data_IF_182239518629
#
_entry.id   IF_182239518629
#
_cell.length_a   1.000
_cell.length_b   1.000
_cell.length_c   1.000
_cell.angle_alpha   90.00
_cell.angle_beta   90.00
_cell.angle_gamma   90.00
#
_symmetry.space_group_name_H-M   'P 1'
#
loop_
_entity.id
_entity.type
_entity.pdbx_description
1 polymer ?
#
# COMPACT_ATOMS: atom_id res chain seq x y z
N UNK A 1 -12.73 12.97 25.94
CA UNK A 1 -13.39 13.63 24.46
C UNK A 1 -11.81 13.90 24.06
N UNK A 2 -10.86 13.55 23.31
CA UNK A 2 -9.09 13.36 23.57
C UNK A 2 -8.28 12.61 22.36
N UNK A 3 -8.99 13.38 21.27
CA UNK A 3 -9.07 13.16 19.71
C UNK A 3 -7.42 13.81 19.28
N UNK A 4 -6.18 13.83 20.41
CA UNK A 4 -4.88 14.25 19.72
C UNK A 4 -3.80 12.95 19.88
N UNK A 5 -4.22 11.64 20.26
CA UNK A 5 -3.42 10.48 20.26
C UNK A 5 -3.08 10.30 19.03
N UNK A 6 -3.79 10.12 18.05
CA UNK A 6 -3.70 9.41 16.88
C UNK A 6 -2.98 9.94 15.56
N UNK A 7 -2.44 11.30 16.03
CA UNK A 7 -1.11 11.66 15.15
C UNK A 7 0.12 10.99 14.92
N UNK A 8 0.30 10.46 13.44
CA UNK A 8 1.25 9.72 12.85
C UNK A 8 2.42 10.31 13.20
N UNK A 9 2.82 10.34 14.54
CA UNK A 9 4.39 10.70 14.76
C UNK A 9 5.38 10.17 14.11
N UNK A 10 5.41 10.54 13.04
CA UNK A 10 6.29 9.90 11.57
C UNK A 10 6.31 9.77 10.31
N UNK A 11 6.80 10.68 9.26
CA UNK A 11 6.90 10.43 7.90
C UNK A 11 6.25 9.14 7.83
N UNK A 12 5.44 8.38 8.19
CA UNK A 12 4.75 6.90 7.89
C UNK A 12 3.01 7.06 8.00
N UNK A 13 2.30 6.86 7.14
CA UNK A 13 1.48 6.66 6.82
C UNK A 13 0.82 4.98 6.28
N UNK A 14 -0.03 4.90 7.22
CA UNK A 14 -0.45 2.87 6.83
C UNK A 14 -1.28 3.14 5.90
N UNK A 15 -0.65 2.98 4.84
CA UNK A 15 -1.66 2.65 3.56
C UNK A 15 -1.44 0.87 2.68
N UNK A 16 -2.29 0.70 3.10
CA UNK A 16 -2.36 -1.09 1.87
C UNK A 16 -1.80 -0.54 0.34
N UNK A 17 -0.53 -1.22 0.47
CA UNK A 17 0.59 -1.06 -0.84
C UNK A 17 0.44 -0.18 -1.12
N UNK A 18 0.72 0.69 -0.13
CA UNK A 18 0.96 2.52 -0.35
C UNK A 18 0.21 2.98 -1.25
N UNK A 19 -1.40 2.68 -1.51
CA UNK A 19 -2.01 3.12 -2.23
C UNK A 19 -3.16 3.83 -1.16
N UNK A 20 -3.60 2.52 -0.62
CA UNK A 20 -5.18 2.87 -0.02
C UNK A 20 -5.27 3.10 1.61
N UNK A 21 -6.47 3.83 2.47
CA UNK A 21 -6.45 3.99 3.68
C UNK A 21 -6.92 2.88 4.30
N UNK A 22 -6.97 1.83 4.70
CA UNK A 22 -8.02 1.40 5.22
C UNK A 22 -8.98 1.69 6.00
N UNK A 23 -10.33 1.04 5.95
CA UNK A 23 -11.67 1.45 6.06
C UNK A 23 -11.99 3.08 5.57
N UNK A 24 -11.36 3.47 5.03
CA UNK A 24 -11.72 4.64 4.22
C UNK A 24 -11.27 4.43 2.40
N UNK A 25 -12.50 4.02 1.68
CA UNK A 25 -12.74 3.91 0.35
C UNK A 25 -12.18 4.16 -0.69
N UNK A 26 -12.93 5.10 -0.78
CA UNK A 26 -12.25 6.91 -1.82
C UNK A 26 -10.70 6.99 -1.73
N UNK A 27 -10.10 7.56 -0.87
CA UNK A 27 -9.23 8.07 -1.42
C UNK A 27 -7.80 7.18 -1.13
N UNK A 28 -7.26 7.51 -2.75
CA UNK A 28 -6.54 6.77 -3.32
C UNK A 28 -4.66 7.39 -3.59
N UNK A 29 -4.08 7.55 -2.78
CA UNK A 29 -2.11 7.70 -3.18
C UNK A 29 -1.76 7.22 -4.38
N UNK A 30 -1.23 7.68 -4.84
CA UNK A 30 -0.22 7.56 -5.81
C UNK A 30 1.51 8.10 -6.05
N UNK A 31 2.50 7.74 -5.80
CA UNK A 31 3.65 7.95 -5.60
C UNK A 31 4.55 8.04 -4.58
N UNK A 32 3.26 7.89 -4.08
CA UNK A 32 4.09 8.18 -2.37
C UNK A 32 5.15 6.68 -1.59
N UNK A 33 6.48 6.87 -2.24
CA UNK A 33 7.55 6.08 -1.43
C UNK A 33 8.86 6.71 -2.23
N UNK A 34 9.75 6.30 -1.58
CA UNK A 34 11.36 6.12 -2.01
C UNK A 34 11.32 4.67 -2.76
N UNK A 35 11.51 4.69 -4.24
CA UNK A 35 11.79 3.29 -4.75
C UNK A 35 13.01 3.33 -5.15
N UNK A 36 13.78 2.12 -4.83
CA UNK A 36 15.49 1.91 -5.30
C UNK A 36 15.37 0.77 -6.21
N UNK A 37 16.10 0.65 -7.73
CA UNK A 37 17.12 2.05 -7.56
C UNK A 37 16.59 3.51 -8.09
N UNK A 38 15.40 3.33 -9.09
CA UNK A 38 14.37 4.86 -9.53
C UNK A 38 12.92 4.86 -9.32
N UNK A 39 12.20 5.41 -8.92
CA UNK A 39 11.05 5.98 -8.85
C UNK A 39 10.19 6.54 -10.38
N UNK A 40 10.92 6.18 -11.47
CA UNK A 40 10.22 6.92 -12.65
C UNK A 40 8.71 5.99 -12.86
N UNK A 41 8.90 4.49 -12.67
CA UNK A 41 7.23 4.09 -13.06
C UNK A 41 6.47 3.53 -11.50
N UNK A 42 6.45 3.76 -10.43
CA UNK A 42 6.11 3.36 -9.00
C UNK A 42 4.50 3.84 -9.51
N UNK A 43 4.32 5.22 -9.69
CA UNK A 43 2.88 5.72 -9.92
C UNK A 43 2.36 5.22 -10.85
N UNK A 44 2.42 4.64 -12.04
CA UNK A 44 2.10 3.93 -13.25
C UNK A 44 1.80 2.47 -12.69
N UNK A 45 2.61 1.70 -11.97
CA UNK A 45 2.53 0.58 -11.21
C UNK A 45 1.26 0.67 -10.39
N UNK A 46 1.18 1.57 -9.54
CA UNK A 46 0.03 1.72 -8.82
C UNK A 46 -1.34 2.46 -9.29
N UNK A 47 -1.26 2.72 -10.22
CA UNK A 47 -2.23 2.98 -11.31
C UNK A 47 -3.23 1.84 -11.64
N UNK A 48 -2.30 0.83 -12.14
CA UNK A 48 -3.09 -0.33 -12.27
C UNK A 48 -4.23 -1.07 -11.44
N UNK A 49 -3.58 -0.79 -10.34
CA UNK A 49 -4.32 -1.45 -8.98
C UNK A 49 -5.86 -0.15 -9.05
N UNK A 50 -5.32 1.05 -9.10
CA UNK A 50 -6.31 2.44 -8.60
C UNK A 50 -6.95 2.19 -9.63
N UNK A 51 -7.13 1.98 -11.00
CA UNK A 51 -7.94 1.85 -12.43
C UNK A 51 -9.19 0.42 -12.30
N UNK A 52 -8.06 -0.10 -11.71
CA UNK A 52 -9.16 -1.35 -11.61
C UNK A 52 -10.22 -1.70 -10.96
N UNK A 53 -9.65 -0.63 -9.26
CA UNK A 53 -10.56 -0.61 -8.23
C UNK A 53 -11.65 0.40 -8.40
N UNK A 54 -11.40 1.78 -9.32
CA UNK A 54 -12.60 2.41 -9.81
C UNK A 54 -13.24 1.99 -10.71
N UNK A 55 -12.78 0.96 -11.34
CA UNK A 55 -13.69 0.08 -12.92
C UNK A 55 -14.62 -0.85 -12.25
N UNK A 56 -14.54 -1.07 -10.92
CA UNK A 56 -15.11 -2.60 -10.03
C UNK A 56 -14.44 -3.53 -10.94
N UNK A 57 -13.50 -3.90 -11.21
CA UNK A 57 -12.54 -4.98 -11.67
C UNK A 57 -11.60 -5.33 -10.72
N UNK A 58 -11.75 -4.53 -9.43
CA UNK A 58 -10.82 -5.21 -8.41
C UNK A 58 -11.48 -4.39 -7.02
N UNK A 59 -11.72 -5.97 -6.31
CA UNK A 59 -12.34 -5.58 -4.80
C UNK A 59 -11.23 -5.44 -3.87
N UNK A 60 -11.30 -4.56 -2.76
CA UNK A 60 -10.37 -4.10 -1.71
C UNK A 60 -9.99 -5.60 -0.52
N UNK A 61 -9.61 -6.14 -0.02
CA UNK A 61 -9.56 -6.64 1.09
C UNK A 61 -10.50 -5.95 2.23
N UNK A 62 -10.57 -7.00 3.23
CA UNK A 62 -11.49 -6.44 4.29
C UNK A 62 -10.40 -5.47 5.31
N UNK A 63 -10.61 -4.84 6.27
CA UNK A 63 -9.98 -3.84 6.98
C UNK A 63 -9.00 -4.79 7.89
N UNK A 64 -9.27 -6.00 8.57
CA UNK A 64 -8.30 -6.34 9.26
C UNK A 64 -7.12 -7.37 8.79
N UNK A 65 -7.50 -7.72 6.90
CA UNK A 65 -6.68 -8.03 6.22
C UNK A 65 -5.82 -6.86 5.81
N UNK A 66 -5.89 -5.88 5.43
CA UNK A 66 -5.79 -4.48 4.75
C UNK A 66 -4.33 -4.27 6.29
N UNK A 67 -5.16 -3.97 7.32
CA UNK A 67 -3.71 -3.75 8.33
C UNK A 67 -2.72 -4.85 8.75
N UNK A 68 -3.38 -6.06 8.82
CA UNK A 68 -2.19 -7.75 8.58
C UNK A 68 -1.35 -7.11 7.71
N UNK A 69 -1.46 -6.63 6.49
CA UNK A 69 -0.56 -6.74 5.55
C UNK A 69 0.36 -5.49 5.09
N UNK A 70 -0.31 -4.10 6.00
CA UNK A 70 0.15 -3.59 6.71
C UNK A 70 1.46 -3.83 7.52
N UNK A 71 0.95 -4.26 8.42
CA UNK A 71 2.10 -4.35 9.73
C UNK A 71 3.16 -5.45 9.05
N UNK A 72 2.90 -6.57 8.32
CA UNK A 72 3.77 -7.45 7.40
C UNK A 72 4.97 -6.57 6.81
N UNK A 73 4.25 -6.23 5.71
CA UNK A 73 4.84 -5.22 4.98
C UNK A 73 6.07 -4.14 5.41
N UNK A 74 5.31 -3.37 6.42
CA UNK A 74 6.48 -2.96 7.36
C UNK A 74 7.06 -3.41 7.99
N UNK A 75 7.33 -4.67 8.58
CA UNK A 75 8.03 -5.40 8.70
C UNK A 75 9.04 -5.56 7.86
N UNK A 76 8.73 -6.27 6.89
CA UNK A 76 9.90 -6.54 5.71
C UNK A 76 10.66 -5.58 5.63
N UNK A 77 10.40 -4.21 5.74
CA UNK A 77 11.19 -2.73 5.36
C UNK A 77 11.77 -2.52 6.20
N UNK A 78 11.63 -2.64 7.22
CA UNK A 78 12.22 -2.79 9.19
C UNK A 78 13.58 -3.89 9.17
N UNK A 79 13.56 -4.92 8.74
CA UNK A 79 14.55 -5.72 8.77
C UNK A 79 15.42 -5.21 7.20
N UNK A 80 15.99 -4.69 6.69
CA UNK A 80 16.39 -4.43 5.48
C UNK A 80 17.05 -3.19 5.81
N UNK A 81 16.69 -2.11 6.43
CA UNK A 81 17.61 -0.69 6.37
C UNK A 81 17.50 -0.64 7.85
N UNK A 82 18.70 -0.35 8.72
CA UNK A 82 19.36 0.05 9.95
C UNK A 82 18.50 1.53 9.84
N UNK A 83 17.89 1.33 10.94
CA UNK A 83 17.07 2.57 11.83
C UNK A 83 17.97 4.29 11.81
N UNK A 84 17.87 4.81 10.43
CA UNK A 84 17.90 5.87 10.33
C UNK A 84 16.65 6.57 9.60
N UNK A 85 16.72 7.59 10.03
CA UNK A 85 15.39 8.86 9.61
C UNK A 85 15.12 8.81 8.13
N UNK A 86 16.23 8.53 7.41
CA UNK A 86 16.19 8.58 5.44
C UNK A 86 15.42 7.27 4.88
N UNK A 87 15.69 5.67 5.38
CA UNK A 87 15.11 4.44 5.62
C UNK A 87 13.66 4.29 5.34
N UNK A 88 13.02 5.56 6.11
CA UNK A 88 11.52 5.32 6.83
C UNK A 88 10.32 5.14 5.39
N UNK A 89 10.68 5.20 4.13
CA UNK A 89 9.94 5.69 3.34
C UNK A 89 10.49 4.91 1.65
N UNK A 90 11.55 3.78 2.27
CA UNK A 90 12.53 3.08 0.95
C UNK A 90 11.51 1.78 0.54
N UNK A 91 11.39 1.65 -0.65
CA UNK A 91 10.89 -0.34 -1.31
C UNK A 91 12.27 -0.52 -1.95
N UNK A 92 11.89 -1.52 -2.05
CA UNK A 92 12.42 -2.73 -3.06
C UNK A 92 11.50 -2.54 -4.39
N UNK A 93 11.76 -1.88 -5.23
CA UNK A 93 10.84 -1.69 -6.64
C UNK A 93 9.81 -3.10 -7.21
N UNK A 94 11.20 -3.77 -7.52
CA UNK A 94 10.91 -5.02 -7.79
C UNK A 94 10.11 -5.84 -7.34
N UNK A 95 10.34 -6.03 -5.80
CA UNK A 95 9.70 -6.86 -5.11
C UNK A 95 8.29 -6.29 -4.88
N UNK A 96 8.19 -5.73 -4.94
CA UNK A 96 6.70 -3.97 -4.34
C UNK A 96 5.79 -4.48 -5.68
N UNK A 97 6.23 -4.14 -7.32
CA UNK A 97 5.35 -4.83 -8.16
C UNK A 97 5.24 -5.96 -8.48
N UNK A 98 6.06 -7.07 -8.22
CA UNK A 98 5.53 -8.38 -7.75
C UNK A 98 4.69 -8.75 -6.72
N UNK A 99 4.42 -8.13 -5.75
CA UNK A 99 3.60 -7.88 -4.84
C UNK A 99 1.80 -7.49 -4.89
N UNK A 100 2.77 -6.22 -5.70
CA UNK A 100 1.09 -5.67 -6.27
C UNK A 100 0.60 -6.12 -7.48
N UNK A 101 1.20 -7.09 -8.37
CA UNK A 101 0.51 -7.69 -9.63
C UNK A 101 -0.32 -8.99 -8.82
N UNK A 102 0.07 -9.40 -7.62
CA UNK A 102 -0.04 -10.63 -6.94
C UNK A 102 -1.68 -10.47 -6.50
N UNK A 103 -1.40 -8.87 -5.92
CA UNK A 103 -2.37 -8.62 -5.24
C UNK A 103 -3.72 -8.44 -5.78
N UNK A 104 -3.33 -7.41 -7.35
CA UNK A 104 -4.55 -7.15 -8.28
C UNK A 104 -5.25 -8.81 -8.96
N UNK A 105 -4.49 -9.76 -8.92
CA UNK A 105 -4.95 -10.83 -8.99
C UNK A 105 -5.87 -11.37 -7.99
N UNK A 106 -5.82 -11.13 -6.81
CA UNK A 106 -6.29 -11.88 -5.54
C UNK A 106 -7.42 -10.60 -5.84
N UNK A 107 -7.48 -9.50 -5.52
CA UNK A 107 -8.52 -8.57 -5.72
C UNK A 107 -9.49 -8.58 -6.64
N UNK A 108 -8.70 -9.32 -7.75
CA UNK A 108 -9.83 -9.79 -9.25
C UNK A 108 -10.88 -10.80 -8.61
N UNK A 109 -10.32 -11.47 -8.07
CA UNK A 109 -11.04 -13.03 -7.75
C UNK A 109 -12.76 -12.59 -6.44
N UNK A 110 -12.01 -11.68 -5.70
CA UNK A 110 -12.63 -11.54 -4.67
C UNK A 110 -13.52 -10.14 -5.36
N UNK A 111 -13.56 -9.90 -6.56
CA UNK A 111 -14.67 -8.57 -7.28
C UNK A 111 -15.59 -9.86 -7.85
N UNK A 112 -15.03 -10.70 -8.62
CA UNK A 112 -15.78 -11.37 -8.80
C UNK A 112 -16.75 -12.44 -8.10
N UNK A 113 -16.34 -12.92 -6.56
CA UNK A 113 -17.14 -13.55 -5.68
C UNK A 113 -17.90 -12.36 -4.88
N UNK A 114 -18.41 -11.06 -5.67
CA UNK A 114 -19.17 -9.84 -4.74
C UNK A 114 -20.34 -9.88 -6.19
N UNK A 115 -19.80 -10.49 -7.37
CA UNK A 115 -21.04 -10.41 -8.05
C UNK A 115 -21.78 -11.32 -8.47
#
# INVERSE_FOLDING_TARGET
>A
MDAEEDRPTGHRLPLFKRIVTPGIGNPCFAGLAQASPTIVNLAEQQSKLIARHLTGEYELPDVAEMAATIARDEAKHLGQYYSAPRHTIQLDFARYVRELHREIEAGRKRAAAVR
#
